data_IF_981693598233
#
_entry.id   IF_981693598233
#
_cell.length_a   1.000
_cell.length_b   1.000
_cell.length_c   1.000
_cell.angle_alpha   90.00
_cell.angle_beta   90.00
_cell.angle_gamma   90.00
#
_symmetry.space_group_name_H-M   'P 1'
#
loop_
_entity.id
_entity.type
_entity.pdbx_description
1 polymer ?
#
# COMPACT_ATOMS: atom_id res chain seq x y z
N UNK A 1 -33.40 -5.46 -25.91
CA UNK A 1 -33.38 -6.18 -24.85
C UNK A 1 -34.47 -5.86 -23.39
N UNK A 2 -34.61 -6.72 -23.03
CA UNK A 2 -36.09 -5.94 -21.87
C UNK A 2 -34.94 -5.23 -20.81
N UNK A 3 -36.16 -4.07 -20.33
CA UNK A 3 -35.28 -3.73 -19.41
C UNK A 3 -35.24 -3.77 -18.22
N UNK A 4 -34.02 -3.56 -17.98
CA UNK A 4 -33.10 -3.57 -16.38
C UNK A 4 -33.60 -3.32 -15.52
N UNK A 5 -34.51 -3.75 -14.48
CA UNK A 5 -35.13 -3.08 -13.36
C UNK A 5 -34.28 -2.14 -12.45
N UNK A 6 -34.86 -1.09 -11.90
CA UNK A 6 -34.11 0.03 -11.03
C UNK A 6 -33.09 -1.20 -10.40
N UNK A 7 -33.22 -1.58 -9.48
CA UNK A 7 -32.24 -2.50 -8.99
C UNK A 7 -30.96 -2.93 -9.19
N UNK A 8 -31.33 -4.00 -10.13
CA UNK A 8 -30.12 -4.68 -11.19
C UNK A 8 -29.56 -3.76 -12.16
N UNK A 9 -29.98 -2.65 -12.33
CA UNK A 9 -29.62 -1.48 -12.88
C UNK A 9 -28.47 -0.67 -12.05
N UNK A 10 -28.79 -0.54 -10.56
CA UNK A 10 -27.48 0.17 -9.40
C UNK A 10 -26.95 -0.62 -9.22
N UNK A 11 -27.11 -2.12 -9.34
CA UNK A 11 -26.03 -3.02 -9.00
C UNK A 11 -24.99 -2.87 -9.95
N UNK A 12 -25.26 -2.89 -11.69
CA UNK A 12 -24.67 -3.17 -12.43
C UNK A 12 -23.65 -1.07 -12.78
N UNK A 13 -24.61 0.20 -12.15
CA UNK A 13 -23.55 0.78 -12.21
C UNK A 13 -23.16 1.07 -11.12
N UNK A 14 -22.85 0.38 -9.95
CA UNK A 14 -22.01 0.42 -9.25
C UNK A 14 -20.47 -0.99 -9.51
N UNK A 15 -20.98 -2.05 -9.85
CA UNK A 15 -20.10 -2.69 -10.73
C UNK A 15 -18.98 -1.68 -11.84
N UNK A 16 -19.78 -0.91 -12.62
CA UNK A 16 -18.81 -0.49 -13.53
C UNK A 16 -18.46 0.68 -13.14
N UNK A 17 -19.11 1.36 -12.44
CA UNK A 17 -17.81 2.32 -11.34
C UNK A 17 -16.83 1.93 -10.72
N UNK A 18 -17.21 0.60 -10.24
CA UNK A 18 -15.94 -0.14 -9.55
C UNK A 18 -14.72 -0.32 -10.32
N UNK A 19 -15.29 -1.08 -12.15
CA UNK A 19 -14.15 -1.32 -12.35
C UNK A 19 -13.44 -0.24 -13.49
N UNK A 20 -14.30 0.58 -13.52
CA UNK A 20 -13.54 1.37 -14.40
C UNK A 20 -13.50 3.10 -14.24
N UNK A 21 -13.23 3.18 -12.40
CA UNK A 21 -13.21 4.43 -11.77
C UNK A 21 -14.19 5.34 -12.17
N UNK A 22 -14.64 5.72 -12.96
CA UNK A 22 -15.81 7.45 -13.38
C UNK A 22 -16.44 6.91 -14.24
N UNK A 23 -17.70 6.34 -14.52
CA UNK A 23 -18.85 6.47 -14.94
C UNK A 23 -19.41 7.85 -15.26
N UNK A 24 -19.12 8.67 -16.20
CA UNK A 24 -20.45 9.88 -16.51
C UNK A 24 -21.65 9.35 -16.85
N UNK A 25 -22.32 10.31 -17.20
CA UNK A 25 -24.17 10.32 -16.78
C UNK A 25 -24.53 10.17 -18.03
N UNK A 26 -23.80 10.60 -19.13
CA UNK A 26 -23.85 10.13 -20.64
C UNK A 26 -23.90 8.88 -21.00
N UNK A 27 -22.42 8.51 -20.64
CA UNK A 27 -21.99 6.70 -20.80
C UNK A 27 -22.66 5.72 -20.06
N UNK A 28 -23.78 6.05 -18.63
CA UNK A 28 -24.37 4.98 -18.28
C UNK A 28 -25.79 5.36 -18.99
N UNK A 29 -26.45 6.33 -19.63
CA UNK A 29 -27.64 6.37 -20.25
C UNK A 29 -27.73 5.59 -21.15
N UNK A 30 -26.20 6.40 -22.25
CA UNK A 30 -26.63 4.94 -23.68
C UNK A 30 -26.03 3.72 -23.39
N UNK A 31 -25.51 3.07 -22.14
CA UNK A 31 -25.25 1.74 -21.71
C UNK A 31 -26.48 1.21 -21.55
N UNK A 32 -27.51 2.06 -20.66
CA UNK A 32 -28.26 1.02 -20.26
C UNK A 32 -30.06 1.56 -20.93
N UNK A 33 -29.67 2.15 -21.94
CA UNK A 33 -30.86 2.66 -23.35
C UNK A 33 -31.81 3.59 -22.29
N UNK A 34 -31.54 4.26 -21.41
CA UNK A 34 -32.26 5.17 -20.24
C UNK A 34 -31.85 6.34 -20.33
N UNK A 35 -32.78 7.34 -19.90
CA UNK A 35 -32.57 8.74 -19.94
C UNK A 35 -31.77 9.31 -18.80
N UNK A 36 -30.98 10.38 -19.04
CA UNK A 36 -29.95 10.76 -18.24
C UNK A 36 -30.92 11.43 -16.83
N UNK A 37 -31.98 11.89 -17.22
CA UNK A 37 -32.32 11.97 -15.24
C UNK A 37 -32.65 10.75 -14.72
N UNK A 38 -32.89 9.35 -15.59
CA UNK A 38 -33.02 7.98 -14.67
C UNK A 38 -31.83 7.71 -14.12
N UNK A 39 -30.74 8.43 -14.39
CA UNK A 39 -29.17 8.21 -14.43
C UNK A 39 -28.56 8.77 -13.08
N UNK A 40 -29.97 9.85 -13.33
CA UNK A 40 -29.20 11.29 -12.08
C UNK A 40 -29.70 10.02 -10.85
N UNK A 41 -30.82 10.24 -10.60
CA UNK A 41 -31.67 9.52 -9.70
C UNK A 41 -31.35 8.25 -8.94
N UNK A 42 -30.67 7.36 -9.95
CA UNK A 42 -30.04 5.89 -9.44
C UNK A 42 -28.82 6.37 -8.77
N UNK A 43 -27.62 7.33 -9.85
CA UNK A 43 -26.76 7.88 -8.70
C UNK A 43 -27.06 8.40 -7.79
N UNK A 44 -28.30 9.41 -7.56
CA UNK A 44 -28.31 9.90 -6.34
C UNK A 44 -28.72 9.09 -5.07
N UNK A 45 -29.21 7.71 -5.64
CA UNK A 45 -30.26 6.54 -4.35
C UNK A 45 -28.59 6.26 -4.17
N UNK A 46 -27.73 5.85 -4.85
CA UNK A 46 -26.43 5.02 -4.60
C UNK A 46 -25.44 5.88 -3.97
N UNK A 47 -25.76 7.56 -3.75
CA UNK A 47 -24.99 8.31 -3.14
C UNK A 47 -25.58 8.54 -1.60
N UNK A 48 -27.16 8.53 -1.63
CA UNK A 48 -27.62 8.50 -0.69
C UNK A 48 -27.10 7.06 0.65
N UNK A 49 -27.40 6.23 -0.13
CA UNK A 49 -26.93 4.88 0.60
C UNK A 49 -25.63 4.78 0.97
N UNK A 50 -24.21 5.57 0.53
CA UNK A 50 -23.03 5.63 0.83
C UNK A 50 -22.03 4.96 -0.01
N UNK A 51 -22.33 4.47 -1.30
CA UNK A 51 -22.03 3.60 -2.16
C UNK A 51 -21.17 4.65 -3.11
N UNK A 52 -21.64 5.67 -3.92
CA UNK A 52 -21.03 6.38 -4.76
C UNK A 52 -20.81 8.02 -4.42
N UNK A 53 -19.85 8.70 -4.65
CA UNK A 53 -19.06 10.11 -4.72
C UNK A 53 -19.95 10.36 -6.17
N UNK A 54 -20.62 11.67 -5.93
CA UNK A 54 -20.84 12.87 -7.09
C UNK A 54 -19.78 13.08 -7.41
N UNK A 55 -19.13 13.24 -8.90
CA UNK A 55 -18.52 14.27 -8.97
C UNK A 55 -18.72 14.90 -10.09
N UNK A 56 -17.88 16.14 -10.61
CA UNK A 56 -18.77 17.10 -11.53
C UNK A 56 -18.77 16.12 -13.11
N UNK A 57 -20.03 16.03 -13.53
CA UNK A 57 -20.42 14.99 -14.62
C UNK A 57 -21.00 13.66 -14.60
N UNK A 58 -20.48 13.25 -13.66
CA UNK A 58 -20.66 11.71 -13.42
C UNK A 58 -20.43 11.23 -11.68
N UNK A 59 -20.17 9.91 -11.40
CA UNK A 59 -20.42 9.65 -9.96
C UNK A 59 -19.30 8.28 -10.01
N UNK A 60 -18.58 8.10 -9.12
CA UNK A 60 -17.50 7.54 -8.61
C UNK A 60 -17.74 6.92 -7.42
N UNK A 61 -17.55 5.19 -7.19
CA UNK A 61 -18.01 4.48 -6.68
C UNK A 61 -16.84 4.66 -4.79
N UNK A 62 -17.84 4.91 -3.78
CA UNK A 62 -17.24 5.65 -2.74
C UNK A 62 -16.22 4.56 -2.01
N UNK A 63 -16.57 2.82 -2.77
CA UNK A 63 -15.65 2.06 -2.16
C UNK A 63 -15.97 0.75 -3.62
N UNK A 64 -14.91 1.26 -4.38
CA UNK A 64 -15.14 0.30 -5.65
C UNK A 64 -14.60 -1.27 -4.74
N UNK A 65 -13.55 -0.81 -4.08
CA UNK A 65 -13.13 -1.80 -3.10
C UNK A 65 -12.79 -1.45 -1.51
N UNK A 66 -13.69 -2.14 -0.68
CA UNK A 66 -13.81 -1.53 0.94
C UNK A 66 -12.14 -1.77 0.89
N UNK A 67 -11.27 -0.93 1.60
CA UNK A 67 -9.99 -0.95 1.77
C UNK A 67 -10.17 -2.49 3.08
N UNK A 68 -9.26 -3.19 2.96
CA UNK A 68 -8.90 -4.21 3.46
C UNK A 68 -8.31 -3.74 5.10
N UNK A 69 -8.72 -4.03 5.92
CA UNK A 69 -7.60 -3.95 7.85
C UNK A 69 -6.12 -4.46 7.28
N UNK A 70 -5.70 -3.85 7.86
CA UNK A 70 -4.35 -4.75 8.12
C UNK A 70 -4.36 -5.80 8.52
N UNK A 71 -5.18 -6.47 9.39
CA UNK A 71 -4.96 -7.23 10.18
C UNK A 71 -5.50 -8.69 9.01
N UNK A 72 -6.54 -8.25 8.03
CA UNK A 72 -7.05 -9.08 7.05
C UNK A 72 -5.25 -8.95 5.92
N UNK A 73 -4.57 -7.60 5.51
CA UNK A 73 -3.63 -7.89 4.13
C UNK A 73 -2.31 -8.28 5.49
N UNK A 74 -2.58 -8.67 6.10
CA UNK A 74 -0.97 -9.37 7.21
C UNK A 74 -1.04 -10.68 6.45
N UNK A 75 -2.05 -11.75 6.51
CA UNK A 75 -2.56 -13.28 6.42
C UNK A 75 -2.59 -13.25 4.96
N UNK A 76 -2.55 -12.44 4.12
CA UNK A 76 -2.02 -12.39 2.52
C UNK A 76 -1.13 -12.32 1.71
N UNK A 77 -0.67 -13.22 1.44
CA UNK A 77 0.42 -12.92 0.59
C UNK A 77 1.96 -13.11 1.58
N UNK A 78 1.63 -14.15 2.55
CA UNK A 78 2.43 -13.88 3.53
C UNK A 78 4.33 -13.93 3.36
N UNK A 79 4.34 -15.34 2.23
CA UNK A 79 5.50 -15.64 1.56
C UNK A 79 6.20 -14.81 1.06
N UNK A 80 5.70 -14.12 -0.04
CA UNK A 80 6.08 -12.92 -0.61
C UNK A 80 6.25 -11.36 -0.21
N UNK A 81 5.46 -11.28 1.05
CA UNK A 81 6.05 -9.97 1.75
C UNK A 81 7.31 -10.24 2.65
N UNK A 82 7.01 -11.74 3.04
CA UNK A 82 8.49 -12.12 3.87
C UNK A 82 10.02 -11.73 2.98
N UNK A 83 9.64 -12.35 1.52
CA UNK A 83 10.72 -12.33 0.82
C UNK A 83 10.90 -10.77 0.85
N UNK A 84 10.29 -9.88 0.28
CA UNK A 84 10.85 -8.46 0.02
C UNK A 84 11.07 -7.85 1.31
N UNK A 85 10.69 -8.16 2.76
CA UNK A 85 10.97 -7.78 3.79
C UNK A 85 12.41 -8.49 4.40
N UNK A 86 12.98 -9.40 4.16
CA UNK A 86 14.20 -9.86 4.07
C UNK A 86 14.95 -9.19 2.90
N UNK A 87 14.76 -8.85 2.09
CA UNK A 87 15.77 -8.46 1.27
C UNK A 87 16.15 -7.04 1.52
N UNK A 88 14.63 -6.02 1.73
CA UNK A 88 14.50 -4.94 2.41
C UNK A 88 15.69 -4.78 3.70
N UNK A 89 15.63 -5.89 4.66
CA UNK A 89 16.63 -5.89 5.69
C UNK A 89 17.65 -5.94 5.45
N UNK A 90 18.46 -6.79 4.35
CA UNK A 90 19.47 -6.98 4.45
C UNK A 90 20.54 -5.76 3.39
N UNK A 91 19.73 -4.88 3.23
CA UNK A 91 19.90 -3.62 2.55
C UNK A 91 20.49 -2.34 3.65
N UNK A 92 20.22 -2.44 5.17
CA UNK A 92 20.42 -1.78 6.06
C UNK A 92 21.54 -2.14 6.57
N UNK A 93 22.29 -0.80 6.72
CA UNK A 93 23.26 -0.88 7.69
C UNK A 93 23.23 -0.63 8.99
N UNK A 94 24.74 -1.37 9.98
CA UNK A 94 24.82 -0.88 11.60
C UNK A 94 24.98 0.94 11.29
N UNK A 95 24.23 1.77 12.50
CA UNK A 95 24.43 3.10 12.33
C UNK A 95 23.69 3.86 11.35
N UNK A 96 22.59 3.21 10.51
CA UNK A 96 21.58 4.15 9.90
C UNK A 96 20.14 4.43 10.81
N UNK A 97 19.45 5.53 10.36
CA UNK A 97 18.67 6.37 10.89
C UNK A 97 17.02 5.82 9.69
N UNK A 98 16.24 4.84 9.61
CA UNK A 98 15.29 4.33 8.67
C UNK A 98 13.98 4.54 9.17
N UNK A 99 13.07 5.13 8.17
CA UNK A 99 12.26 5.44 8.31
C UNK A 99 10.81 4.47 8.01
N UNK A 100 10.23 3.63 8.62
CA UNK A 100 9.38 3.00 8.54
C UNK A 100 8.02 3.17 8.04
N UNK A 101 7.15 3.08 6.93
CA UNK A 101 5.54 3.69 7.06
C UNK A 101 4.75 2.16 7.82
N UNK A 102 3.92 2.57 7.68
CA UNK A 102 2.91 1.77 7.66
C UNK A 102 2.27 1.06 6.80
N UNK A 103 2.05 -0.33 7.47
CA UNK A 103 1.34 -1.47 6.33
C UNK A 103 2.22 -2.71 6.46
N UNK A 104 1.22 -4.02 5.94
CA UNK A 104 1.38 -5.33 6.27
C UNK A 104 3.09 -5.76 5.74
N UNK A 105 3.42 -5.53 4.81
CA UNK A 105 4.97 -5.44 4.10
C UNK A 105 6.01 -4.77 5.28
N UNK A 106 5.48 -3.41 5.36
CA UNK A 106 7.07 -3.19 6.57
C UNK A 106 6.74 -3.02 7.89
N UNK A 107 5.40 -3.74 7.89
CA UNK A 107 5.24 -4.82 9.09
C UNK A 107 6.26 -5.87 9.17
N UNK A 108 6.23 -6.99 8.28
CA UNK A 108 7.03 -7.84 8.02
C UNK A 108 8.76 -7.72 7.75
N UNK A 109 9.28 -6.06 7.58
CA UNK A 109 10.09 -5.73 7.53
C UNK A 109 11.01 -5.05 8.88
N UNK A 110 9.96 -4.65 9.85
CA UNK A 110 9.75 -4.33 11.01
C UNK A 110 10.65 -5.79 12.09
N UNK A 111 9.45 -6.70 11.86
CA UNK A 111 9.83 -8.21 12.25
C UNK A 111 11.35 -8.72 11.80
N UNK A 112 11.71 -8.45 11.08
CA UNK A 112 13.83 -9.14 10.53
C UNK A 112 14.05 -8.08 11.06
N UNK A 113 13.81 -7.11 11.36
CA UNK A 113 15.05 -5.71 12.28
C UNK A 113 15.18 -6.35 13.22
N UNK A 114 14.35 -7.36 14.00
CA UNK A 114 14.41 -7.47 15.23
C UNK A 114 15.47 -8.09 15.91
N UNK A 115 16.32 -8.27 14.78
CA UNK A 115 18.18 -8.98 15.40
C UNK A 115 19.01 -7.95 14.77
N UNK A 116 18.75 -6.80 14.56
CA UNK A 116 18.95 -5.56 13.81
C UNK A 116 20.20 -5.43 14.66
N UNK A 117 21.29 -4.72 15.16
CA UNK A 117 22.23 -3.81 16.24
C UNK A 117 22.14 -2.46 15.62
N UNK A 118 22.74 -1.36 16.48
CA UNK A 118 23.01 -0.21 15.91
C UNK A 118 21.84 0.42 14.93
N UNK A 119 20.63 0.31 15.43
CA UNK A 119 19.82 1.00 14.20
C UNK A 119 19.10 2.06 15.26
N UNK A 120 18.78 2.68 14.23
CA UNK A 120 17.64 4.00 14.30
C UNK A 120 16.36 4.04 14.01
N UNK A 121 15.22 3.44 14.29
CA UNK A 121 14.34 3.12 13.08
C UNK A 121 12.76 4.65 13.68
N UNK A 122 12.46 5.32 13.26
CA UNK A 122 11.57 5.77 12.86
C UNK A 122 10.23 5.48 12.12
N UNK A 123 9.01 5.39 12.68
CA UNK A 123 7.93 4.96 12.17
C UNK A 123 6.53 5.90 12.15
N UNK A 124 5.39 5.89 11.70
CA UNK A 124 4.52 5.72 11.62
C UNK A 124 3.18 4.86 11.54
N UNK A 125 3.99 3.83 11.58
CA UNK A 125 3.10 2.35 11.76
C UNK A 125 3.02 1.69 13.21
N UNK A 126 1.90 1.84 13.71
CA UNK A 126 1.73 1.00 14.98
C UNK A 126 2.28 -0.32 14.97
N UNK A 127 2.19 -0.87 14.00
CA UNK A 127 2.36 -2.90 13.95
C UNK A 127 4.14 -2.51 13.78
N UNK A 128 4.73 -1.75 13.31
CA UNK A 128 6.30 -1.37 13.33
C UNK A 128 6.74 -1.41 14.82
N UNK A 129 6.34 -0.39 15.04
CA UNK A 129 6.48 0.11 16.99
C UNK A 129 5.82 -1.25 17.87
N UNK A 130 5.32 -2.20 17.59
CA UNK A 130 4.84 -3.26 18.47
C UNK A 130 5.64 -4.15 18.10
N UNK A 131 6.18 -4.26 16.81
CA UNK A 131 7.15 -5.45 16.76
C UNK A 131 8.76 -5.30 17.03
N UNK A 132 9.33 -3.59 17.27
CA UNK A 132 10.17 -3.46 17.52
C UNK A 132 10.25 -2.92 19.18
N UNK A 133 9.52 -2.72 20.05
CA UNK A 133 9.37 -2.26 21.04
C UNK A 133 9.93 -2.79 22.18
N UNK A 134 10.29 -4.10 22.48
CA UNK A 134 10.96 -4.71 23.39
C UNK A 134 12.39 -5.42 22.68
N UNK A 135 12.84 -4.29 21.66
CA UNK A 135 14.20 -5.09 21.33
C UNK A 135 15.30 -3.84 21.87
N UNK A 136 16.00 -4.05 22.58
CA UNK A 136 17.11 -3.14 23.20
C UNK A 136 17.81 -2.97 22.07
N UNK A 137 18.50 -3.45 21.01
CA UNK A 137 19.49 -3.03 20.38
C UNK A 137 19.28 -2.15 19.31
N UNK A 138 17.51 -1.54 19.06
CA UNK A 138 17.06 -0.95 18.29
C UNK A 138 16.13 -0.17 18.81
N UNK A 139 17.09 1.50 18.36
CA UNK A 139 16.58 2.36 18.98
C UNK A 139 15.48 3.11 18.33
N UNK A 140 13.79 3.00 18.91
CA UNK A 140 12.65 3.62 17.79
C UNK A 140 12.16 4.71 18.18
N UNK A 141 11.61 5.81 17.30
CA UNK A 141 11.39 6.74 17.50
C UNK A 141 10.00 6.79 16.72
N UNK A 142 8.65 6.78 17.58
CA UNK A 142 7.63 6.96 17.28
C UNK A 142 7.01 8.16 16.60
N UNK A 143 6.81 8.34 15.55
CA UNK A 143 6.57 9.60 15.13
C UNK A 143 4.68 10.73 15.10
N UNK A 144 4.45 9.60 16.30
CA UNK A 144 2.97 10.19 17.09
C UNK A 144 1.68 10.63 16.04
N UNK A 145 1.18 11.34 15.98
CA UNK A 145 -0.06 11.35 15.20
C UNK A 145 -1.71 11.18 15.72
N UNK A 146 -2.71 11.15 14.40
CA UNK A 146 -3.91 10.45 14.86
C UNK A 146 -3.74 9.02 14.48
N UNK A 147 -4.59 8.20 15.11
CA UNK A 147 -4.07 6.45 14.45
C UNK A 147 -4.94 6.33 13.47
N UNK A 148 -5.06 6.65 12.24
CA UNK A 148 -6.16 5.34 11.55
C UNK A 148 -6.31 4.13 11.59
N UNK A 149 -7.55 3.71 12.27
CA UNK A 149 -7.89 2.13 12.53
C UNK A 149 -7.65 1.37 11.27
N UNK A 150 -7.97 1.16 10.27
CA UNK A 150 -7.87 0.33 8.92
C UNK A 150 -6.62 0.38 8.98
N UNK A 151 -5.27 0.97 8.46
CA UNK A 151 -3.94 0.78 8.30
C UNK A 151 -2.84 0.97 9.53
N UNK A 152 -3.42 1.18 10.84
CA UNK A 152 -2.84 1.08 12.00
C UNK A 152 -1.82 2.19 11.63
N UNK A 153 -1.96 3.12 10.61
CA UNK A 153 -1.02 4.17 10.64
C UNK A 153 -0.95 5.78 11.53
N UNK A 154 -0.04 6.29 11.78
CA UNK A 154 -0.12 7.42 12.65
C UNK A 154 -0.29 8.21 11.12
N UNK A 155 -1.05 9.59 11.15
CA UNK A 155 -1.36 10.46 10.28
C UNK A 155 -1.80 11.76 10.92
N UNK A 156 -2.03 12.92 10.21
CA UNK A 156 -2.30 14.64 10.47
C UNK A 156 -0.86 14.97 10.90
N UNK A 157 -1.33 16.54 11.29
CA UNK A 157 -0.19 17.35 11.50
C UNK A 157 1.14 17.00 12.66
N UNK A 158 0.42 16.37 13.49
CA UNK A 158 1.90 16.16 14.55
C UNK A 158 2.34 15.09 13.92
N UNK A 159 2.40 14.06 12.86
CA UNK A 159 3.32 13.07 12.27
C UNK A 159 3.55 14.35 11.30
N UNK A 160 3.28 15.11 10.34
CA UNK A 160 3.91 15.38 9.02
C UNK A 160 5.28 16.39 10.16
N UNK A 161 4.55 16.96 11.36
CA UNK A 161 5.99 18.28 12.03
C UNK A 161 6.67 17.23 12.43
N UNK A 162 6.50 16.33 12.41
CA UNK A 162 7.76 15.66 13.28
C UNK A 162 8.74 14.92 12.18
N UNK A 163 8.09 14.80 11.19
CA UNK A 163 8.81 14.07 9.61
C UNK A 163 9.61 15.63 9.30
N UNK A 164 8.92 16.72 9.27
CA UNK A 164 10.05 17.96 8.69
C UNK A 164 11.01 17.91 9.49
N UNK A 165 11.27 17.59 10.59
CA UNK A 165 12.55 17.60 11.26
C UNK A 165 13.30 16.51 11.17
N UNK A 166 13.33 15.83 10.25
CA UNK A 166 14.13 14.47 10.42
C UNK A 166 14.78 14.42 9.11
N UNK A 167 15.83 13.43 9.02
CA UNK A 167 16.15 12.73 7.46
C UNK A 167 16.58 11.60 7.55
N UNK A 168 16.44 10.88 6.49
CA UNK A 168 16.79 9.59 6.88
C UNK A 168 17.42 8.75 5.86
N UNK A 169 18.57 7.70 6.25
CA UNK A 169 19.32 7.19 5.26
C UNK A 169 18.64 6.45 4.41
N UNK A 170 17.20 5.74 4.53
CA UNK A 170 16.50 5.27 3.83
C UNK A 170 15.24 5.04 4.37
N UNK A 171 14.31 5.00 3.32
CA UNK A 171 12.51 5.01 4.07
C UNK A 171 12.10 4.14 3.09
N UNK A 172 11.17 3.20 4.10
CA UNK A 172 10.50 1.95 3.26
C UNK A 172 9.13 2.07 3.04
N UNK A 173 8.53 2.61 1.97
CA UNK A 173 6.95 2.77 1.87
C UNK A 173 6.05 1.42 1.54
N UNK A 174 4.98 1.60 2.04
CA UNK A 174 4.01 0.45 1.50
C UNK A 174 3.07 1.20 0.52
N UNK A 175 2.14 -0.17 -0.24
CA UNK A 175 1.22 0.35 -1.02
C UNK A 175 0.09 0.00 -1.42
N UNK A 176 -1.22 0.10 -1.69
CA UNK A 176 -2.44 -0.40 -2.10
C UNK A 176 -2.18 -0.87 -3.00
N UNK A 177 -1.63 0.17 -4.25
CA UNK A 177 -1.56 0.00 -5.88
C UNK A 177 -0.21 0.49 -5.88
N UNK A 178 0.62 0.49 -6.94
CA UNK A 178 1.81 0.87 -7.52
C UNK A 178 1.70 1.14 -8.84
N UNK A 179 1.88 2.19 -9.24
CA UNK A 179 1.73 2.30 -10.56
C UNK A 179 3.08 3.25 -11.59
N UNK A 180 4.04 2.55 -12.41
CA UNK A 180 4.85 3.47 -13.02
C UNK A 180 4.57 5.03 -13.12
N UNK A 181 3.28 5.78 -13.63
CA UNK A 181 3.01 7.29 -13.81
C UNK A 181 2.68 7.32 -12.55
N UNK A 182 1.91 6.66 -11.72
CA UNK A 182 1.09 7.60 -10.89
C UNK A 182 1.24 7.71 -9.37
N UNK A 183 2.75 6.77 -9.00
CA UNK A 183 3.66 6.84 -7.77
C UNK A 183 2.26 5.28 -7.19
N UNK A 184 2.40 5.90 -5.87
CA UNK A 184 1.85 5.09 -4.78
C UNK A 184 0.08 5.44 -4.92
N UNK A 185 -0.74 4.49 -4.45
CA UNK A 185 -2.11 4.45 -4.65
C UNK A 185 -2.26 4.32 -3.55
N UNK A 186 -3.09 4.77 -2.78
CA UNK A 186 -3.79 4.59 -1.31
C UNK A 186 -5.38 5.04 -1.42
N UNK A 187 -5.90 4.96 -0.34
CA UNK A 187 -7.28 4.93 0.01
C UNK A 187 -7.36 5.65 0.76
N UNK A 188 -6.45 6.69 1.35
CA UNK A 188 -6.56 7.94 2.44
C UNK A 188 -5.61 8.89 1.81
N UNK A 189 -5.76 10.15 1.52
CA UNK A 189 -5.01 11.40 0.79
C UNK A 189 -3.89 11.78 2.20
N UNK A 190 -4.54 11.92 3.30
CA UNK A 190 -3.20 12.03 4.51
C UNK A 190 -2.10 10.87 4.25
N UNK A 191 -2.44 9.70 3.85
CA UNK A 191 -1.20 8.56 3.70
C UNK A 191 -0.38 9.14 2.54
N UNK A 192 -0.88 9.49 1.37
CA UNK A 192 -0.30 10.13 0.32
C UNK A 192 -0.12 10.94 0.64
N UNK A 193 0.22 12.23 1.11
CA UNK A 193 0.60 13.14 1.82
C UNK A 193 2.08 12.81 2.65
N UNK A 194 1.56 11.76 3.44
CA UNK A 194 2.79 11.68 4.75
C UNK A 194 3.91 10.83 3.44
N UNK A 195 3.38 9.95 2.82
CA UNK A 195 5.13 9.12 1.62
C UNK A 195 5.29 9.97 0.91
N UNK A 196 4.78 11.21 0.27
CA UNK A 196 5.74 12.00 -0.46
C UNK A 196 6.35 12.71 0.73
N UNK A 197 5.98 13.47 1.31
CA UNK A 197 7.10 13.74 3.15
C UNK A 197 8.49 12.90 3.04
N UNK A 198 8.14 11.87 3.38
CA UNK A 198 8.52 10.32 3.67
C UNK A 198 9.59 10.24 2.82
N UNK A 199 9.32 10.42 1.55
CA UNK A 199 9.97 10.25 0.40
C UNK A 199 11.19 11.40 0.27
N UNK A 200 10.77 12.25 0.64
CA UNK A 200 11.56 13.72 0.25
C UNK A 200 12.70 13.91 1.25
N UNK A 201 12.23 13.31 2.14
CA UNK A 201 13.16 13.46 3.73
C UNK A 201 14.23 11.99 3.90
N UNK A 202 14.09 11.12 2.92
CA UNK A 202 15.27 9.63 2.66
C UNK A 202 16.17 10.12 1.91
N UNK A 203 17.05 9.78 1.92
CA UNK A 203 18.77 9.48 1.05
C UNK A 203 18.31 8.68 -0.16
N UNK A 204 17.56 7.48 0.37
CA UNK A 204 17.14 5.88 -0.69
C UNK A 204 15.57 6.09 0.03
N UNK A 205 14.40 5.64 -1.26
CA UNK A 205 13.16 5.46 -1.31
C UNK A 205 13.10 3.76 -1.98
N UNK A 206 12.03 3.18 -0.65
CA UNK A 206 11.90 1.75 -1.29
C UNK A 206 10.21 1.95 -1.20
N UNK A 207 9.72 1.29 -2.25
CA UNK A 207 8.33 1.23 -2.55
C UNK A 207 8.29 -0.44 -2.36
N UNK A 208 7.77 -1.44 -1.16
CA UNK A 208 7.91 -2.57 -0.86
C UNK A 208 6.25 -3.09 -1.42
N UNK A 209 5.78 -3.92 -2.67
CA UNK A 209 4.79 -4.23 -3.47
C UNK A 209 4.90 -5.74 -3.78
N UNK A 210 3.76 -6.14 -3.40
CA UNK A 210 4.04 -7.47 -3.83
C UNK A 210 3.14 -7.39 -5.11
N UNK A 211 3.65 -8.53 -6.29
CA UNK A 211 3.66 -8.68 -7.59
C UNK A 211 1.87 -8.32 -7.64
N UNK A 212 0.59 -8.56 -7.42
CA UNK A 212 -0.77 -8.73 -7.35
C UNK A 212 -1.12 -6.99 -6.98
N UNK A 213 0.13 -6.06 -6.78
CA UNK A 213 -0.07 -4.87 -6.62
C UNK A 213 0.46 -3.56 -7.85
N UNK A 214 1.30 -4.12 -8.59
CA UNK A 214 1.59 -3.75 -9.77
C UNK A 214 1.20 -3.51 -10.81
N UNK A 215 0.43 -2.00 -11.49
CA UNK A 215 -0.05 -1.51 -12.33
C UNK A 215 -1.60 -1.67 -11.43
N UNK A 216 -1.96 -1.48 -10.16
CA UNK A 216 -3.09 -1.94 -9.79
C UNK A 216 -3.12 0.06 -9.24
N UNK A 217 -5.08 0.37 -9.29
CA UNK A 217 -5.27 1.68 -9.04
C UNK A 217 -6.58 1.06 -8.14
N UNK A 218 -6.71 0.53 -6.95
CA UNK A 218 -7.67 0.20 -6.49
C UNK A 218 -8.46 1.83 -5.65
N UNK A 219 -8.04 2.67 -5.77
CA UNK A 219 -8.47 3.98 -4.59
C UNK A 219 -8.06 5.58 -6.19
N UNK A 220 -8.09 6.51 -5.22
CA UNK A 220 -7.87 7.86 -6.04
C UNK A 220 -7.01 8.99 -5.41
N UNK A 221 -6.16 8.33 -4.28
CA UNK A 221 -5.02 9.14 -3.59
C UNK A 221 -4.25 8.31 -4.40
N UNK A 222 -3.09 9.53 -4.35
CA UNK A 222 -1.88 9.42 -5.20
C UNK A 222 -0.89 9.74 -4.68
N UNK A 223 0.24 9.23 -4.11
CA UNK A 223 1.53 9.67 -3.82
C UNK A 223 2.21 10.19 -4.82
N UNK A 224 2.71 10.94 -5.16
CA UNK A 224 3.63 10.90 -6.23
C UNK A 224 5.49 11.06 -5.51
N UNK A 225 6.54 10.13 -5.87
CA UNK A 225 7.64 10.23 -5.97
C UNK A 225 8.98 10.86 -6.36
N UNK A 226 9.58 11.11 -5.72
CA UNK A 226 10.95 11.90 -6.86
C UNK A 226 11.39 10.74 -7.11
N UNK A 227 12.00 11.39 -8.29
CA UNK A 227 13.11 10.30 -9.11
C UNK A 227 13.99 9.62 -8.29
N UNK A 228 14.36 8.64 -8.78
CA UNK A 228 15.19 7.86 -8.10
C UNK A 228 14.67 6.73 -6.92
N UNK A 229 13.34 6.58 -6.85
CA UNK A 229 12.57 5.45 -6.31
C UNK A 229 12.88 4.22 -6.67
N UNK A 230 13.09 2.84 -5.55
CA UNK A 230 13.14 1.91 -5.98
C UNK A 230 11.85 0.86 -5.52
N UNK A 231 11.40 -0.03 -6.68
CA UNK A 231 10.16 -0.57 -6.40
C UNK A 231 10.73 -2.41 -6.32
N UNK A 232 10.55 -2.56 -5.07
CA UNK A 232 10.75 -3.91 -4.66
C UNK A 232 9.64 -4.93 -4.24
N UNK A 233 9.37 -5.82 -5.35
CA UNK A 233 8.42 -6.72 -5.52
C UNK A 233 8.96 -8.20 -5.23
N UNK A 234 8.26 -9.39 -5.33
CA UNK A 234 8.45 -10.64 -5.08
C UNK A 234 8.46 -11.36 -6.56
N UNK A 235 9.12 -12.58 -6.15
CA UNK A 235 9.72 -13.30 -7.74
C UNK A 235 8.54 -13.69 -8.49
N UNK A 236 7.27 -13.48 -8.11
CA UNK A 236 6.02 -14.05 -8.37
C UNK A 236 5.84 -12.74 -10.27
N UNK A 237 5.96 -11.85 -9.65
CA UNK A 237 5.97 -10.47 -10.25
C UNK A 237 6.54 -11.06 -12.42
N UNK A 238 5.56 -10.97 -13.15
CA UNK A 238 6.18 -10.89 -14.73
C UNK A 238 6.62 -10.21 -15.30
N UNK A 239 7.71 -10.63 -16.27
CA UNK A 239 8.26 -9.08 -17.06
C UNK A 239 7.08 -8.34 -17.53
N UNK A 240 6.05 -8.72 -17.81
CA UNK A 240 5.09 -7.85 -18.20
C UNK A 240 4.48 -6.61 -16.57
N UNK A 241 4.72 -7.06 -15.76
CA UNK A 241 4.49 -6.34 -14.79
C UNK A 241 5.41 -5.33 -14.00
N UNK A 242 6.30 -5.79 -14.60
CA UNK A 242 8.09 -4.62 -13.83
C UNK A 242 8.00 -3.86 -15.69
N UNK A 243 7.94 -4.27 -16.74
CA UNK A 243 8.32 -3.64 -18.01
C UNK A 243 8.35 -1.77 -17.56
N UNK A 244 6.73 -1.53 -17.34
CA UNK A 244 6.10 -0.34 -17.31
C UNK A 244 7.17 0.81 -16.53
N UNK A 245 7.75 0.10 -15.20
CA UNK A 245 8.52 0.71 -14.37
C UNK A 245 9.73 0.56 -14.79
N UNK A 246 10.38 0.04 -15.54
CA UNK A 246 11.86 0.07 -16.16
C UNK A 246 11.46 0.92 -17.14
N UNK A 247 10.52 1.29 -18.08
CA UNK A 247 10.58 2.24 -19.00
C UNK A 247 10.48 3.32 -18.57
N UNK A 248 10.62 3.56 -17.30
CA UNK A 248 10.65 4.65 -16.89
C UNK A 248 11.92 5.18 -16.12
N UNK A 249 12.50 4.09 -15.74
CA UNK A 249 13.92 4.27 -15.34
C UNK A 249 13.66 4.01 -13.81
N UNK A 250 13.08 3.50 -13.19
CA UNK A 250 12.58 2.89 -12.24
C UNK A 250 12.94 1.50 -11.89
N UNK A 251 13.99 1.32 -10.66
CA UNK A 251 14.84 0.20 -10.59
C UNK A 251 13.77 -0.89 -10.10
N UNK A 252 13.54 -1.99 -10.58
CA UNK A 252 12.67 -2.92 -10.24
C UNK A 252 13.85 -4.23 -9.77
N UNK A 253 13.48 -4.43 -8.62
CA UNK A 253 14.27 -5.85 -7.56
C UNK A 253 12.96 -6.37 -7.01
N UNK A 254 13.58 -7.72 -8.30
CA UNK A 254 12.33 -8.96 -7.93
C UNK A 254 13.21 -9.97 -6.32
N UNK A 255 12.47 -9.71 -4.84
CA UNK A 255 13.20 -10.39 -4.36
C UNK A 255 12.95 -12.05 -4.30
N UNK A 256 13.69 -12.48 -4.45
CA UNK A 256 13.60 -14.27 -4.57
C UNK A 256 13.20 -14.66 -3.11
N UNK A 257 12.16 -16.18 -3.15
CA UNK A 257 11.83 -17.00 -1.82
C UNK A 257 12.84 -17.05 -1.18
N UNK A 258 12.19 -17.45 0.08
CA UNK A 258 13.00 -17.48 1.41
C UNK A 258 13.23 -18.73 1.23
N UNK A 259 14.33 -18.92 1.39
CA UNK A 259 14.74 -20.56 1.46
C UNK A 259 14.65 -20.69 2.68
N UNK A 260 13.77 -21.62 3.86
CA UNK A 260 13.76 -22.18 4.78
C UNK A 260 14.46 -22.85 4.85
N UNK A 261 15.53 -22.23 6.47
CA UNK A 261 16.40 -22.93 6.94
C UNK A 261 16.40 -25.05 7.41
N UNK A 262 16.80 -25.60 6.30
CA UNK A 262 16.65 -26.81 6.17
C UNK A 262 16.82 -27.66 7.98
N UNK A 263 15.72 -28.77 8.30
CA UNK A 263 16.22 -29.20 9.12
C UNK A 263 17.14 -29.37 9.69
N UNK A 264 17.57 -29.02 10.60
CA UNK A 264 19.55 -29.00 11.67
C UNK A 264 19.25 -30.23 11.70
N UNK A 265 20.90 -30.50 11.03
CA UNK A 265 21.22 -32.12 11.06
C UNK A 265 21.06 -32.26 12.35
N UNK A 266 20.57 -34.07 12.85
CA UNK A 266 20.23 -34.32 14.27
C UNK A 266 21.39 -34.57 14.64
N UNK A 267 21.66 -33.85 15.96
CA UNK A 267 22.36 -33.89 16.83
C UNK A 267 23.11 -35.29 17.03
N UNK A 268 23.84 -35.81 17.95
CA UNK A 268 23.98 -36.98 18.02
C UNK A 268 23.41 -37.74 19.01
N UNK A 269 23.01 -39.07 18.36
CA UNK A 269 22.13 -39.95 19.27
C UNK A 269 23.48 -40.69 20.11
N UNK A 270 23.44 -39.80 21.33
CA UNK A 270 23.87 -40.83 22.69
C UNK A 270 24.08 -42.22 22.81
N UNK A 271 24.86 -43.03 22.96
CA UNK A 271 25.07 -44.68 22.48
C UNK A 271 24.61 -45.08 24.23
N UNK A 272 23.90 -46.40 24.57
CA UNK A 272 23.13 -46.93 25.31
C UNK A 272 24.19 -47.61 26.16
#
# INVERSE_FOLDING_TARGET
MPPIGSQARREEILRLATTSGLASVEELSRHFGVTASTIRRDLARLTADGRLARTYGGAMALNAHPEASLRQRTTEAYAHKRAIARWAAAQIQPGETVLLDAGSTVGALARELRTAKDLTVATTGLTALHELADVETVHVECLGGTLRPLSQAFVGPLTEAALERMTFDRVFLSADGVTADGGICEADLRQTRLKELMARRAARTYVLAHAAKLGRAPFHAWATLPPGWTLVTDASATDADVAPFIARGIEVVPAGPVEEPGPEPGGPTAPS
#
